data_IF_101169168296
#
_entry.id   IF_101169168296
#
_cell.length_a   1.000
_cell.length_b   1.000
_cell.length_c   1.000
_cell.angle_alpha   90.00
_cell.angle_beta   90.00
_cell.angle_gamma   90.00
#
_symmetry.space_group_name_H-M   'P 1'
#
loop_
_entity.id
_entity.type
_entity.pdbx_description
1 polymer ?
#
# COMPACT_ATOMS: atom_id res chain seq x y z
N UNK A 1 61.66 24.41 16.80
CA UNK A 1 60.86 23.88 15.34
C UNK A 1 60.84 22.69 15.26
N UNK A 2 60.48 21.45 15.75
CA UNK A 2 60.78 20.12 15.72
C UNK A 2 59.38 19.07 16.59
N UNK A 3 58.57 19.88 17.11
CA UNK A 3 57.78 18.77 17.47
C UNK A 3 55.97 18.68 17.12
N UNK A 4 56.03 19.20 16.24
CA UNK A 4 54.83 19.70 15.70
C UNK A 4 54.47 18.39 14.35
N UNK A 5 55.60 17.56 13.68
CA UNK A 5 55.50 17.02 12.84
C UNK A 5 55.05 15.34 12.73
N UNK A 6 55.21 15.23 13.87
CA UNK A 6 55.07 13.65 14.70
C UNK A 6 53.73 13.49 15.12
N UNK A 7 53.12 14.50 15.40
CA UNK A 7 51.67 14.26 16.00
C UNK A 7 50.51 13.65 14.87
N UNK A 8 50.81 14.52 13.56
CA UNK A 8 50.16 14.26 12.12
C UNK A 8 50.27 13.05 11.93
N UNK A 9 51.52 12.57 11.51
CA UNK A 9 51.84 10.96 11.44
C UNK A 9 50.62 10.03 11.82
N UNK A 10 51.02 10.12 13.51
CA UNK A 10 50.06 9.21 14.31
C UNK A 10 48.50 9.02 13.84
N UNK A 11 48.31 10.59 13.80
CA UNK A 11 46.48 10.40 13.26
C UNK A 11 45.97 9.83 11.79
N UNK A 12 47.19 10.35 10.77
CA UNK A 12 46.79 9.64 10.10
C UNK A 12 46.38 8.08 10.02
N UNK A 13 47.80 7.16 10.70
CA UNK A 13 47.99 6.07 10.32
C UNK A 13 46.90 5.18 11.32
N UNK A 14 46.40 6.01 12.41
CA UNK A 14 45.02 5.81 13.15
C UNK A 14 44.02 5.52 12.51
N UNK A 15 43.43 6.32 11.54
CA UNK A 15 42.71 6.74 10.60
C UNK A 15 42.50 5.50 9.97
N UNK A 16 43.80 5.09 8.85
CA UNK A 16 44.13 4.32 7.94
C UNK A 16 43.79 2.90 8.48
N UNK A 17 44.11 2.59 9.95
CA UNK A 17 43.95 1.24 10.50
C UNK A 17 42.26 1.17 10.83
N UNK A 18 41.62 2.08 11.22
CA UNK A 18 40.31 2.21 11.35
C UNK A 18 39.28 1.78 10.00
N UNK A 19 40.01 2.38 9.27
CA UNK A 19 39.14 2.38 8.16
C UNK A 19 38.90 0.80 7.31
N UNK A 20 40.52 0.10 7.51
CA UNK A 20 40.91 -0.90 7.07
C UNK A 20 40.22 -2.33 7.70
N UNK A 21 39.99 -1.96 9.50
CA UNK A 21 39.01 -2.65 10.34
C UNK A 21 37.78 -2.65 9.92
N UNK A 22 37.20 -1.32 9.41
CA UNK A 22 35.89 -1.30 9.09
C UNK A 22 36.16 -2.37 7.64
N UNK A 23 36.90 -2.22 7.00
CA UNK A 23 36.53 -2.71 5.52
C UNK A 23 36.64 -4.76 5.62
N UNK A 24 37.69 -4.95 6.95
CA UNK A 24 37.56 -6.48 7.49
C UNK A 24 36.37 -6.67 7.89
N UNK A 25 35.59 -5.68 8.59
CA UNK A 25 34.55 -6.22 9.58
C UNK A 25 33.20 -6.01 8.45
N UNK A 26 33.48 -5.41 7.55
CA UNK A 26 32.28 -5.41 6.74
C UNK A 26 32.66 -6.80 5.62
N UNK A 27 33.85 -7.09 5.31
CA UNK A 27 34.00 -8.23 4.48
C UNK A 27 33.51 -9.79 5.63
N UNK A 28 34.01 -9.82 6.54
CA UNK A 28 33.63 -10.94 7.53
C UNK A 28 32.32 -10.95 8.04
N UNK A 29 31.48 -9.52 7.89
CA UNK A 29 30.13 -9.83 7.43
C UNK A 29 29.30 -10.33 6.46
N UNK A 30 29.92 -10.51 5.42
CA UNK A 30 29.50 -10.48 3.96
C UNK A 30 30.24 -11.76 4.10
N UNK A 31 30.39 -12.50 4.92
CA UNK A 31 31.20 -14.45 4.78
C UNK A 31 30.65 -15.11 6.02
N UNK A 32 29.81 -14.10 6.74
CA UNK A 32 28.44 -15.42 7.38
C UNK A 32 27.78 -15.91 6.12
N UNK A 33 27.77 -17.25 5.99
CA UNK A 33 27.33 -17.99 5.12
C UNK A 33 25.90 -17.81 4.57
N UNK A 34 25.33 -17.39 4.24
CA UNK A 34 23.91 -17.68 3.34
C UNK A 34 24.47 -18.82 3.07
N UNK A 35 23.62 -19.86 4.25
CA UNK A 35 23.57 -21.18 3.78
C UNK A 35 22.64 -21.03 2.31
N UNK A 36 23.19 -21.65 0.91
CA UNK A 36 22.52 -21.41 -0.08
C UNK A 36 21.73 -22.63 0.20
N UNK A 37 20.43 -22.41 0.64
CA UNK A 37 19.55 -22.89 0.43
C UNK A 37 18.49 -21.95 -1.07
N UNK A 38 18.85 -22.92 -2.16
CA UNK A 38 19.01 -22.91 -3.28
C UNK A 38 17.36 -21.80 -3.42
N UNK A 39 17.54 -20.82 -3.72
CA UNK A 39 16.01 -20.14 -4.05
C UNK A 39 14.91 -20.95 -4.74
N UNK A 40 13.78 -21.05 -4.01
CA UNK A 40 13.08 -22.23 -5.10
C UNK A 40 12.99 -21.81 -6.21
N UNK A 41 12.89 -22.69 -7.32
CA UNK A 41 13.06 -22.44 -8.97
C UNK A 41 11.33 -21.42 -9.15
N UNK A 42 11.09 -20.20 -9.30
CA UNK A 42 9.96 -20.03 -9.96
C UNK A 42 9.54 -20.81 -11.39
N UNK A 43 8.65 -20.69 -11.43
CA UNK A 43 7.79 -21.11 -12.41
C UNK A 43 8.21 -20.32 -13.49
N UNK A 44 8.20 -20.41 -14.78
CA UNK A 44 8.26 -19.78 -15.83
C UNK A 44 7.47 -18.33 -15.95
N UNK A 45 8.18 -17.39 -16.06
CA UNK A 45 7.29 -15.95 -16.03
C UNK A 45 5.83 -16.02 -16.95
N UNK A 46 5.01 -17.07 -17.42
CA UNK A 46 3.73 -17.32 -18.58
C UNK A 46 3.25 -17.52 -17.35
N UNK A 47 3.50 -18.52 -16.99
CA UNK A 47 3.27 -19.56 -15.99
C UNK A 47 2.69 -19.09 -14.88
N UNK A 48 3.75 -18.44 -14.00
CA UNK A 48 3.45 -17.99 -12.82
C UNK A 48 2.25 -16.98 -13.29
N UNK A 49 2.30 -15.99 -14.54
CA UNK A 49 1.28 -14.69 -14.46
C UNK A 49 -0.26 -15.72 -14.39
N UNK A 50 -0.25 -16.21 -15.45
CA UNK A 50 -1.60 -17.62 -15.28
C UNK A 50 -2.01 -17.98 -13.75
N UNK A 51 -1.43 -18.14 -12.90
CA UNK A 51 -1.29 -19.03 -11.90
C UNK A 51 -1.73 -17.69 -10.79
N UNK A 52 -1.02 -16.22 -10.65
CA UNK A 52 -1.38 -14.83 -10.10
C UNK A 52 -2.56 -14.84 -10.62
N UNK A 53 -3.07 -14.89 -11.89
CA UNK A 53 -4.25 -14.50 -12.28
C UNK A 53 -5.33 -15.55 -11.37
N UNK A 54 -5.19 -16.71 -12.08
CA UNK A 54 -6.23 -17.56 -11.45
C UNK A 54 -6.38 -17.62 -9.63
N UNK A 55 -5.70 -17.32 -9.03
CA UNK A 55 -5.32 -17.72 -7.74
C UNK A 55 -6.06 -16.11 -7.39
N UNK A 56 -6.07 -15.31 -7.60
CA UNK A 56 -6.76 -13.72 -7.39
C UNK A 56 -7.72 -13.36 -7.96
N UNK A 57 -8.07 -14.20 -9.57
CA UNK A 57 -10.16 -14.19 -9.55
C UNK A 57 -10.84 -15.02 -8.53
N UNK A 58 -10.27 -16.56 -7.99
CA UNK A 58 -10.87 -16.99 -7.02
C UNK A 58 -11.00 -17.09 -5.71
N UNK A 59 -10.13 -16.26 -5.36
CA UNK A 59 -10.14 -15.92 -3.81
C UNK A 59 -11.06 -14.78 -3.76
N UNK A 60 -11.03 -13.64 -4.55
CA UNK A 60 -11.72 -12.94 -4.91
C UNK A 60 -13.33 -13.05 -5.03
N UNK A 61 -13.90 -14.56 -5.75
CA UNK A 61 -14.63 -14.99 -5.58
C UNK A 61 -15.28 -15.68 -4.27
N UNK A 62 -13.99 -15.96 -3.58
CA UNK A 62 -14.18 -17.16 -2.60
C UNK A 62 -14.66 -15.94 -1.08
N UNK A 63 -14.40 -14.63 -1.21
CA UNK A 63 -14.91 -13.99 -0.78
C UNK A 63 -16.15 -13.20 -0.40
N UNK A 64 -16.55 -12.93 -2.21
CA UNK A 64 -18.11 -12.52 -2.21
C UNK A 64 -18.63 -13.83 -1.94
N UNK A 65 -18.69 -15.10 -2.13
CA UNK A 65 -19.43 -16.04 -2.63
C UNK A 65 -18.61 -17.25 -2.35
N UNK A 66 -18.31 -17.79 -0.92
CA UNK A 66 -17.65 -18.85 -0.75
C UNK A 66 -18.40 -20.52 -0.90
N UNK A 67 -17.38 -20.79 -2.19
CA UNK A 67 -17.89 -22.52 -2.26
C UNK A 67 -17.84 -23.52 -1.37
N UNK A 68 -18.41 -24.26 -1.74
CA UNK A 68 -18.01 -25.70 -0.37
C UNK A 68 -16.55 -26.45 -0.88
N UNK A 69 -15.90 -26.35 -2.53
CA UNK A 69 -14.79 -27.21 -2.58
C UNK A 69 -13.65 -26.36 -2.90
N UNK A 70 -12.63 -27.26 -2.20
CA UNK A 70 -11.37 -26.65 -2.70
C UNK A 70 -10.72 -26.22 -4.19
N UNK A 71 -10.08 -25.32 -4.31
CA UNK A 71 -9.41 -25.34 -6.02
C UNK A 71 -8.81 -26.68 -5.79
N UNK A 72 -8.57 -26.82 -7.20
CA UNK A 72 -7.49 -28.17 -7.73
C UNK A 72 -6.23 -28.06 -8.19
N UNK A 73 -5.57 -27.04 -7.17
CA UNK A 73 -3.97 -26.67 -7.21
C UNK A 73 -3.14 -27.55 -7.13
N UNK A 74 -2.37 -27.58 -7.89
CA UNK A 74 -1.25 -28.44 -7.23
C UNK A 74 -0.07 -27.52 -5.98
N UNK A 75 0.86 -27.85 -5.21
CA UNK A 75 1.66 -27.32 -4.18
C UNK A 75 2.16 -26.17 -4.44
N UNK A 76 2.52 -25.74 -5.70
CA UNK A 76 2.91 -24.48 -6.55
C UNK A 76 2.07 -23.51 -6.35
N UNK A 77 0.71 -23.84 -6.72
CA UNK A 77 -0.72 -23.30 -6.88
C UNK A 77 -1.26 -22.60 -5.59
N UNK A 78 -1.15 -23.45 -4.74
CA UNK A 78 -1.60 -23.12 -3.04
C UNK A 78 -0.22 -22.14 -2.80
N UNK A 79 0.81 -22.30 -3.27
CA UNK A 79 1.72 -21.65 -2.49
C UNK A 79 1.62 -19.61 -3.36
N UNK A 80 1.31 -19.88 -5.02
CA UNK A 80 1.35 -18.43 -5.72
C UNK A 80 -0.69 -18.09 -4.62
N UNK A 81 -0.64 -18.91 -4.59
CA UNK A 81 -2.77 -18.72 -3.28
C UNK A 81 -2.09 -17.62 -2.23
N UNK A 82 -0.87 -18.00 -1.49
CA UNK A 82 -0.76 -17.66 -0.08
C UNK A 82 0.04 -16.13 -0.66
N UNK A 83 0.66 -16.44 -1.99
CA UNK A 83 1.52 -14.79 -2.14
C UNK A 83 0.23 -13.93 -3.01
N UNK A 84 -0.87 -14.34 -3.71
CA UNK A 84 -2.26 -13.19 -4.06
C UNK A 84 -2.91 -13.07 -2.89
N UNK A 85 -3.20 -14.22 -1.83
CA UNK A 85 -3.85 -13.71 -0.30
C UNK A 85 -3.16 -12.46 0.41
N UNK A 86 -1.39 -12.27 0.40
CA UNK A 86 -0.61 -11.58 0.58
C UNK A 86 -0.83 -10.45 0.20
N UNK A 87 -0.69 -10.16 -1.08
CA UNK A 87 -0.75 -8.76 -2.13
C UNK A 87 -1.85 -7.77 -1.70
N UNK A 88 -3.29 -8.69 -2.14
CA UNK A 88 -4.78 -8.22 -1.61
C UNK A 88 -5.36 -8.03 -0.74
N UNK A 89 -4.10 -8.78 1.07
CA UNK A 89 -4.77 -8.27 2.31
C UNK A 89 -5.32 -9.21 2.78
N UNK A 90 -5.91 -10.08 2.16
CA UNK A 90 -7.16 -10.68 2.62
C UNK A 90 -7.29 -12.39 3.34
N UNK A 91 -5.97 -12.34 3.75
CA UNK A 91 -5.87 -14.24 4.38
C UNK A 91 -6.41 -13.86 5.60
N UNK A 92 -6.56 -12.88 6.26
CA UNK A 92 -7.12 -13.13 7.65
C UNK A 92 -8.59 -13.31 7.53
N UNK A 93 -9.27 -12.56 6.00
CA UNK A 93 -10.73 -12.20 5.90
C UNK A 93 -10.91 -13.54 5.45
N UNK A 94 -9.91 -14.68 4.37
CA UNK A 94 -10.37 -15.81 4.08
C UNK A 94 -10.59 -16.96 5.05
N UNK A 95 -9.66 -16.47 6.26
CA UNK A 95 -9.27 -17.32 6.92
C UNK A 95 -10.68 -17.48 8.02
N UNK A 96 -11.73 -17.02 8.00
CA UNK A 96 -13.17 -16.81 8.46
C UNK A 96 -14.53 -17.20 7.88
N UNK A 97 -13.62 -17.07 6.02
CA UNK A 97 -14.82 -16.98 5.07
C UNK A 97 -14.68 -18.63 4.70
N UNK A 98 -13.74 -19.04 4.53
CA UNK A 98 -13.83 -20.11 2.94
C UNK A 98 -14.71 -21.22 3.98
N UNK A 99 -15.63 -22.14 3.29
CA UNK A 99 -15.88 -22.63 3.36
C UNK A 99 -15.34 -24.77 2.93
N UNK A 100 -14.11 -24.31 2.76
CA UNK A 100 -13.37 -25.69 2.58
C UNK A 100 -12.09 -25.66 3.01
N UNK A 101 -11.61 -26.89 3.31
CA UNK A 101 -10.21 -26.89 3.63
C UNK A 101 -9.29 -27.06 2.61
N UNK A 102 -8.21 -26.55 2.97
CA UNK A 102 -6.91 -26.63 1.30
C UNK A 102 -6.01 -27.59 2.24
N UNK A 103 -4.91 -27.69 1.46
CA UNK A 103 -3.68 -28.48 2.18
C UNK A 103 -3.35 -27.86 3.91
N UNK A 104 -2.39 -28.78 4.78
CA UNK A 104 -2.15 -28.09 5.79
C UNK A 104 -1.24 -26.84 5.77
N UNK A 105 -0.51 -26.90 4.42
CA UNK A 105 0.19 -25.68 4.81
C UNK A 105 -0.64 -24.05 4.76
N UNK A 106 -1.56 -24.02 3.51
CA UNK A 106 -2.37 -23.17 3.54
C UNK A 106 -3.17 -22.86 4.59
N UNK A 107 -3.99 -24.12 5.41
CA UNK A 107 -4.37 -23.88 6.72
C UNK A 107 -3.42 -23.27 7.95
N UNK A 108 -2.06 -23.64 7.82
CA UNK A 108 -1.41 -22.82 8.65
C UNK A 108 -0.77 -21.43 8.34
N UNK A 109 -1.32 -21.47 6.98
CA UNK A 109 -0.30 -19.76 6.51
C UNK A 109 -1.84 -19.21 7.17
N UNK A 110 -3.10 -19.25 7.01
CA UNK A 110 -4.34 -18.83 6.89
C UNK A 110 -4.47 -18.66 8.92
N UNK A 111 -3.89 -19.26 9.63
CA UNK A 111 -4.07 -19.17 10.90
C UNK A 111 -3.11 -18.38 11.59
N UNK A 112 -1.87 -18.56 11.47
CA UNK A 112 -0.91 -17.46 11.14
C UNK A 112 -0.80 -16.09 10.83
N UNK A 113 -1.59 -15.71 9.63
CA UNK A 113 -1.65 -14.20 9.22
C UNK A 113 -2.93 -13.87 9.85
N UNK A 114 -4.06 -14.63 10.54
CA UNK A 114 -4.79 -13.98 11.62
C UNK A 114 -4.49 -14.07 12.96
N UNK A 115 -3.34 -14.25 13.17
CA UNK A 115 -2.60 -14.53 14.82
C UNK A 115 -1.94 -13.06 14.09
N UNK A 116 -0.93 -13.03 13.47
CA UNK A 116 -0.03 -11.81 13.49
C UNK A 116 -0.77 -10.30 13.12
N UNK A 117 -2.12 -10.47 12.38
CA UNK A 117 -3.01 -9.29 12.20
C UNK A 117 -3.60 -9.08 13.73
N UNK A 118 -4.37 -9.80 14.58
CA UNK A 118 -4.20 -9.50 15.46
C UNK A 118 -3.32 -8.82 16.67
N UNK A 119 -2.00 -9.28 16.74
CA UNK A 119 -1.02 -8.86 17.84
C UNK A 119 -0.88 -7.69 17.07
N UNK A 120 -0.63 -6.88 15.79
CA UNK A 120 -0.33 -5.70 15.17
C UNK A 120 -1.71 -4.70 15.29
N UNK A 121 -2.72 -4.93 14.94
CA UNK A 121 -3.92 -4.54 15.25
C UNK A 121 -3.89 -3.97 16.68
N UNK A 122 -3.46 -4.77 17.73
CA UNK A 122 -3.63 -4.55 19.25
C UNK A 122 -2.78 -3.23 19.02
N UNK A 123 -1.24 -3.47 18.85
CA UNK A 123 -0.43 -2.26 18.76
C UNK A 123 -0.35 -0.90 18.17
N UNK A 124 -1.16 -0.98 16.69
CA UNK A 124 -1.81 0.17 16.07
C UNK A 124 -2.82 0.48 17.01
N UNK A 125 -3.65 0.37 17.77
CA UNK A 125 -4.74 1.01 18.83
C UNK A 125 -3.83 1.62 20.11
N UNK A 126 -2.90 1.15 20.73
CA UNK A 126 -2.63 1.56 21.78
C UNK A 126 -1.62 2.74 21.13
N UNK A 127 -1.17 2.77 20.07
CA UNK A 127 -0.27 3.59 19.74
C UNK A 127 -1.22 5.26 18.96
N UNK A 128 -2.23 4.95 18.48
CA UNK A 128 -3.25 5.63 18.19
C UNK A 128 -3.65 6.36 19.50
N UNK A 129 -4.13 5.36 20.59
CA UNK A 129 -4.73 6.22 21.84
C UNK A 129 -3.45 6.99 22.68
N UNK A 130 -2.24 6.56 22.38
CA UNK A 130 -1.30 7.77 22.81
C UNK A 130 -0.76 8.73 22.05
N UNK A 131 -1.42 8.17 20.65
CA UNK A 131 -1.29 9.63 19.77
C UNK A 131 -2.46 10.91 19.89
N UNK A 132 -3.81 9.96 20.55
CA UNK A 132 -4.97 11.15 20.67
C UNK A 132 -4.52 12.07 22.56
N UNK A 133 -3.98 11.49 23.34
CA UNK A 133 -3.90 11.94 24.35
C UNK A 133 -2.47 12.71 23.91
N UNK A 134 -1.57 12.56 23.41
CA UNK A 134 -0.39 14.06 23.12
C UNK A 134 -0.90 14.90 21.94
N UNK A 135 -1.91 14.44 21.11
CA UNK A 135 -2.41 15.32 20.36
C UNK A 135 -3.60 16.26 21.05
N UNK A 136 -4.16 16.03 22.39
CA UNK A 136 -5.39 17.18 23.03
C UNK A 136 -4.16 17.63 24.17
N UNK A 137 -2.87 17.07 24.44
CA UNK A 137 -2.06 17.67 25.19
C UNK A 137 -1.36 19.09 24.40
N UNK A 138 -1.25 19.05 23.28
CA UNK A 138 -0.41 19.80 22.57
C UNK A 138 -1.40 21.03 21.65
N UNK A 139 -2.90 20.95 21.80
CA UNK A 139 -3.97 21.70 20.93
C UNK A 139 -3.69 21.30 19.46
N UNK A 140 -3.65 20.14 19.16
CA UNK A 140 -3.37 19.42 18.32
C UNK A 140 -4.70 18.70 17.25
N UNK A 141 -5.33 18.88 16.35
CA UNK A 141 -6.37 18.51 15.76
C UNK A 141 -5.60 17.44 14.97
N UNK A 142 -5.80 16.34 14.88
CA UNK A 142 -5.17 15.46 14.13
C UNK A 142 -6.22 13.91 13.25
N UNK A 143 -6.60 13.99 12.59
CA UNK A 143 -7.43 12.69 11.57
C UNK A 143 -6.61 11.36 11.65
N UNK A 144 -7.02 10.46 11.76
CA UNK A 144 -6.60 9.11 11.25
C UNK A 144 -7.47 8.75 10.17
N UNK A 145 -6.50 8.41 9.07
CA UNK A 145 -7.01 8.25 7.83
C UNK A 145 -7.04 6.57 7.62
N UNK A 146 -8.05 6.67 6.45
CA UNK A 146 -8.39 5.10 5.44
C UNK A 146 -8.06 4.12 6.93
N UNK A 147 -7.35 3.18 7.03
CA UNK A 147 -7.17 1.96 7.74
C UNK A 147 -7.23 2.47 9.12
N UNK A 148 -7.17 3.49 10.19
CA UNK A 148 -7.15 3.95 11.56
C UNK A 148 -8.35 4.60 11.11
N UNK A 149 -9.63 5.01 10.40
CA UNK A 149 -10.58 5.27 10.69
C UNK A 149 -11.95 4.16 10.86
N UNK A 150 -11.32 2.69 9.46
CA UNK A 150 -11.81 1.61 9.71
C UNK A 150 -11.97 0.65 10.90
N UNK A 151 -10.40 1.02 11.77
CA UNK A 151 -10.64 0.29 13.01
C UNK A 151 -11.12 1.43 13.88
N UNK A 152 -11.16 2.50 13.72
CA UNK A 152 -11.89 3.32 15.08
C UNK A 152 -13.51 2.87 15.34
N UNK A 153 -14.49 2.69 13.45
CA UNK A 153 -15.53 2.08 13.43
C UNK A 153 -16.56 0.45 13.58
N UNK A 154 -14.40 -0.11 14.46
CA UNK A 154 -15.03 -1.30 14.34
C UNK A 154 -15.72 -1.83 13.23
N UNK A 155 -15.20 -1.72 11.81
CA UNK A 155 -15.73 -2.10 10.45
C UNK A 155 -15.29 -3.78 10.25
N UNK A 156 -14.29 -3.86 11.11
CA UNK A 156 -13.57 -5.72 11.04
C UNK A 156 -13.43 -6.34 12.35
N UNK A 157 -14.03 -7.50 12.22
CA UNK A 157 -13.72 -7.86 13.58
C UNK A 157 -11.74 -8.31 13.72
N UNK A 158 -11.44 -8.66 14.76
CA UNK A 158 -9.79 -8.61 15.22
C UNK A 158 -9.09 -9.59 14.09
N UNK A 159 -7.94 -8.69 13.84
CA UNK A 159 -7.12 -10.07 12.42
C UNK A 159 -7.39 -9.99 11.65
N UNK A 160 -9.18 -9.35 11.08
CA UNK A 160 -9.03 -9.31 9.63
C UNK A 160 -8.87 -8.68 8.44
N UNK A 161 -8.41 -7.15 8.96
CA UNK A 161 -7.71 -6.42 7.90
C UNK A 161 -6.30 -5.96 8.34
N UNK A 162 -5.54 -6.40 7.37
CA UNK A 162 -4.16 -5.89 7.94
C UNK A 162 -4.01 -4.34 7.65
N UNK A 163 -2.76 -3.86 8.31
CA UNK A 163 -2.50 -2.56 8.46
C UNK A 163 -1.32 -2.57 8.74
N UNK A 164 0.04 -1.87 7.46
CA UNK A 164 0.63 -2.11 7.27
C UNK A 164 1.79 -0.56 8.18
N UNK A 165 0.52 0.76 8.17
CA UNK A 165 0.96 1.70 8.31
C UNK A 165 -0.41 2.72 9.30
N UNK A 166 0.11 3.77 9.89
CA UNK A 166 -0.99 4.40 10.05
C UNK A 166 -0.99 6.06 9.49
N UNK A 167 -2.04 6.14 8.67
CA UNK A 167 -1.91 7.68 8.00
C UNK A 167 -2.70 8.58 9.44
N UNK A 168 -1.87 9.93 9.10
CA UNK A 168 -2.37 10.37 9.87
C UNK A 168 -2.07 11.98 9.16
N UNK A 169 -3.45 13.08 9.36
CA UNK A 169 -3.70 14.37 8.58
C UNK A 169 -3.47 15.30 9.62
N UNK A 170 -2.61 16.15 9.12
CA UNK A 170 -2.46 17.19 10.25
C UNK A 170 -2.53 18.87 9.09
N UNK A 171 -3.14 19.94 9.41
CA UNK A 171 -2.57 21.28 8.98
C UNK A 171 -1.33 21.39 8.43
N UNK A 172 -1.19 22.00 7.51
CA UNK A 172 0.56 22.27 6.95
C UNK A 172 1.32 23.45 7.82
N UNK A 173 -0.08 24.30 8.63
CA UNK A 173 0.98 25.06 9.98
C UNK A 173 1.53 23.93 11.02
N UNK A 174 0.47 23.38 11.03
CA UNK A 174 0.43 22.42 12.90
C UNK A 174 2.05 21.20 12.41
N UNK A 175 2.03 20.86 10.94
CA UNK A 175 3.20 20.01 10.48
C UNK A 175 4.55 19.77 11.94
N UNK A 176 5.21 21.15 12.08
CA UNK A 176 6.40 21.00 12.96
C UNK A 176 6.03 20.58 14.60
N UNK A 177 4.28 20.91 14.65
CA UNK A 177 4.04 20.69 16.22
C UNK A 177 3.60 18.85 16.13
N UNK A 178 2.98 18.46 14.95
CA UNK A 178 3.18 17.26 15.21
C UNK A 178 3.85 16.16 15.05
N UNK A 179 5.01 16.69 14.08
CA UNK A 179 6.44 16.00 14.66
C UNK A 179 7.24 16.06 15.59
N UNK A 180 6.99 17.06 16.72
CA UNK A 180 7.82 17.10 18.12
C UNK A 180 6.91 16.29 19.21
N UNK A 181 5.40 16.18 18.63
CA UNK A 181 4.34 15.57 19.53
C UNK A 181 4.77 14.11 19.08
N UNK A 182 5.15 13.68 17.57
CA UNK A 182 5.66 12.07 17.04
C UNK A 182 7.10 11.73 17.91
N UNK A 183 7.92 12.77 17.68
CA UNK A 183 9.49 12.10 18.17
C UNK A 183 8.99 12.05 19.76
N UNK A 184 8.69 12.63 20.55
CA UNK A 184 8.35 12.59 22.23
C UNK A 184 7.53 10.79 22.19
N UNK A 185 6.62 10.15 21.72
CA UNK A 185 6.04 9.17 21.00
C UNK A 185 7.44 7.58 20.65
N UNK A 186 8.54 8.39 20.40
CA UNK A 186 9.35 7.50 19.92
C UNK A 186 9.36 7.20 18.36
N UNK A 187 8.92 8.32 17.41
CA UNK A 187 9.52 8.27 16.19
C UNK A 187 10.22 9.08 15.76
N UNK A 188 10.93 8.84 14.91
CA UNK A 188 11.74 9.32 14.01
C UNK A 188 11.78 9.66 12.77
N UNK A 189 11.94 11.12 12.01
CA UNK A 189 11.73 11.14 10.26
C UNK A 189 12.45 10.34 9.57
N UNK A 190 11.71 9.20 8.73
CA UNK A 190 12.21 8.55 7.69
C UNK A 190 12.20 9.59 6.47
N UNK A 191 11.62 8.74 5.00
CA UNK A 191 11.27 9.48 3.85
C UNK A 191 10.04 10.31 3.64
N UNK A 192 10.67 11.06 2.86
CA UNK A 192 9.61 12.28 2.71
C UNK A 192 9.37 11.95 1.39
N UNK A 193 8.14 11.65 0.71
CA UNK A 193 7.83 11.32 -0.45
C UNK A 193 7.40 12.45 -1.29
N UNK A 194 7.00 13.20 -0.66
CA UNK A 194 6.24 14.75 -1.22
C UNK A 194 4.83 14.52 -1.14
N UNK A 195 4.34 13.45 -0.84
CA UNK A 195 2.59 13.54 -0.47
C UNK A 195 2.85 13.40 1.18
N UNK A 196 3.78 12.82 1.68
CA UNK A 196 3.45 12.21 3.18
C UNK A 196 5.15 11.95 3.93
N UNK A 197 5.22 12.34 4.97
CA UNK A 197 6.38 12.24 5.37
C UNK A 197 6.73 10.74 6.22
N UNK A 198 6.97 9.97 6.13
CA UNK A 198 7.20 8.62 6.48
C UNK A 198 8.04 8.90 8.38
N UNK A 199 7.44 7.97 9.02
CA UNK A 199 8.67 7.88 10.48
C UNK A 199 8.26 6.65 11.22
N UNK A 200 9.55 6.72 11.43
CA UNK A 200 9.14 4.96 12.11
C UNK A 200 9.89 5.10 13.36
N UNK A 201 9.83 4.01 14.15
CA UNK A 201 9.84 3.92 15.56
C UNK A 201 11.40 4.38 15.39
N UNK A 202 12.09 5.05 16.92
CA UNK A 202 13.38 5.00 16.66
C UNK A 202 14.30 3.59 17.28
N UNK A 203 13.21 2.65 18.05
CA UNK A 203 14.00 1.38 18.06
C UNK A 203 13.65 0.61 16.98
N UNK A 204 13.32 0.85 15.55
CA UNK A 204 13.37 -0.06 14.35
C UNK A 204 14.95 -0.57 13.94
N UNK A 205 15.03 -1.68 13.91
CA UNK A 205 16.47 -2.40 13.44
C UNK A 205 16.18 -1.95 12.00
N UNK A 206 17.64 -1.54 11.30
CA UNK A 206 17.70 -1.66 9.87
C UNK A 206 17.32 -2.48 9.05
N UNK A 207 17.51 -3.70 9.54
CA UNK A 207 17.00 -4.84 8.47
C UNK A 207 16.50 -5.96 9.68
N UNK A 208 15.29 -5.62 9.69
CA UNK A 208 13.64 -6.55 9.88
C UNK A 208 13.88 -7.46 9.30
N UNK A 209 13.36 -8.74 10.12
CA UNK A 209 13.57 -10.13 8.72
C UNK A 209 11.96 -9.53 8.01
N UNK A 210 12.52 -10.44 6.62
CA UNK A 210 11.06 -10.15 5.98
C UNK A 210 10.21 -11.37 6.08
N UNK A 211 9.24 -11.11 6.11
CA UNK A 211 8.25 -12.30 6.38
C UNK A 211 6.98 -12.38 5.24
N UNK A 212 6.39 -13.12 4.91
CA UNK A 212 5.27 -13.46 3.82
C UNK A 212 3.85 -12.78 4.58
N UNK A 213 3.67 -11.81 4.48
CA UNK A 213 2.09 -10.64 4.51
C UNK A 213 2.74 -10.17 5.96
N UNK A 214 1.75 -10.21 7.00
CA UNK A 214 1.53 -9.56 8.41
C UNK A 214 2.68 -10.04 8.77
N UNK A 215 3.26 -9.03 10.08
CA UNK A 215 4.30 -9.88 11.44
C UNK A 215 3.96 -8.89 12.51
N UNK A 216 3.78 -9.84 13.23
CA UNK A 216 4.19 -8.48 14.50
C UNK A 216 5.60 -8.11 14.67
N UNK A 217 6.61 -8.42 14.30
CA UNK A 217 7.54 -7.74 14.23
C UNK A 217 8.08 -6.44 13.39
N UNK A 218 6.95 -6.46 12.48
CA UNK A 218 7.06 -5.70 11.94
C UNK A 218 6.85 -3.90 12.38
N UNK A 219 7.71 -2.77 12.12
CA UNK A 219 7.46 -1.61 12.44
C UNK A 219 5.72 -0.66 11.98
N UNK A 220 5.55 -0.90 13.38
CA UNK A 220 4.22 0.23 12.92
C UNK A 220 4.56 1.60 12.20
N UNK A 221 4.85 1.95 11.35
CA UNK A 221 5.24 3.28 10.11
C UNK A 221 4.28 4.30 10.65
N UNK A 222 4.50 5.59 10.41
CA UNK A 222 3.47 6.27 10.52
C UNK A 222 3.50 7.04 9.70
N UNK A 223 2.88 7.77 8.60
CA UNK A 223 2.85 8.60 7.55
C UNK A 223 2.30 9.96 7.91
N UNK A 224 2.81 11.08 7.98
CA UNK A 224 2.24 12.25 8.28
C UNK A 224 2.11 13.03 6.70
N UNK A 225 0.55 13.11 6.61
CA UNK A 225 0.09 13.82 5.70
C UNK A 225 -0.48 15.32 6.11
N UNK A 226 -0.05 16.31 4.97
CA UNK A 226 -0.48 17.52 5.25
C UNK A 226 -1.77 17.76 4.06
N UNK A 227 -1.83 17.03 3.43
CA UNK A 227 -2.83 17.01 2.15
C UNK A 227 -3.35 15.85 2.12
N UNK A 228 -4.51 15.26 1.20
CA UNK A 228 -4.99 14.38 0.88
C UNK A 228 -5.66 14.56 -0.60
N UNK A 229 -4.78 14.06 -1.87
CA UNK A 229 -4.61 14.63 -2.64
C UNK A 229 -4.17 13.22 -4.13
N UNK A 230 -5.23 13.16 -4.80
CA UNK A 230 -4.39 12.12 -5.80
C UNK A 230 -4.52 12.98 -7.21
N UNK A 231 -3.13 12.61 -8.02
CA UNK A 231 -3.28 13.22 -9.59
C UNK A 231 -4.11 12.40 -10.73
N UNK A 232 -5.35 12.67 -11.06
CA UNK A 232 -6.49 11.79 -12.09
C UNK A 232 -6.72 12.28 -13.12
N UNK A 233 -6.40 12.42 -13.98
CA UNK A 233 -4.44 11.63 -14.08
C UNK A 233 -3.74 13.00 -14.25
N UNK A 234 -3.98 14.15 -14.87
CA UNK A 234 -3.69 15.40 -15.10
C UNK A 234 -4.17 16.61 -14.15
N UNK A 235 -5.31 16.45 -13.16
CA UNK A 235 -5.60 17.16 -12.31
C UNK A 235 -5.68 16.55 -11.08
N UNK A 236 -4.98 17.33 -10.41
CA UNK A 236 -4.86 16.53 -8.61
C UNK A 236 -6.53 17.32 -8.08
N UNK A 237 -6.96 16.31 -7.49
CA UNK A 237 -8.67 16.06 -6.87
C UNK A 237 -7.68 16.27 -5.47
N UNK A 238 -8.37 17.30 -5.03
CA UNK A 238 -7.78 17.33 -3.17
C UNK A 238 -8.82 17.31 -2.49
N UNK A 239 -9.19 16.60 -1.32
CA UNK A 239 -9.92 16.82 -1.00
C UNK A 239 -10.09 16.89 0.70
N UNK A 240 -8.63 17.74 1.00
CA UNK A 240 -7.86 18.14 2.26
C UNK A 240 -9.16 18.30 3.12
N UNK A 241 -10.07 19.61 3.02
CA UNK A 241 -10.68 20.61 3.68
C UNK A 241 -12.20 19.91 4.26
N UNK A 242 -12.59 18.59 3.46
CA UNK A 242 -13.56 17.43 3.61
C UNK A 242 -13.43 16.37 4.62
N UNK A 243 -12.48 16.53 4.87
CA UNK A 243 -11.73 15.48 5.67
C UNK A 243 -11.31 16.70 7.42
N UNK A 244 -10.26 17.23 6.72
CA UNK A 244 -10.36 17.94 8.36
C UNK A 244 -10.47 19.78 8.07
N UNK A 245 -11.76 19.94 8.64
CA UNK A 245 -12.75 21.30 8.58
C UNK A 245 -11.66 22.25 9.45
N UNK A 246 -11.57 24.05 9.50
CA UNK A 246 -10.85 24.58 10.45
C UNK A 246 -11.66 24.34 11.99
N UNK A 247 -12.68 24.15 11.99
CA UNK A 247 -13.33 23.89 13.49
C UNK A 247 -12.94 22.53 14.29
N UNK A 248 -11.78 21.83 13.42
CA UNK A 248 -11.25 20.55 14.24
C UNK A 248 -10.81 20.90 15.59
N UNK A 249 -11.23 20.15 16.38
CA UNK A 249 -11.15 20.53 18.24
C UNK A 249 -9.81 19.42 18.70
N UNK A 250 -8.93 19.63 19.26
CA UNK A 250 -7.59 19.11 19.56
C UNK A 250 -8.14 17.47 19.75
N UNK A 251 -6.73 16.38 19.49
CA UNK A 251 -6.83 15.19 19.77
C UNK A 251 -7.22 14.66 18.27
N UNK A 252 -6.73 12.82 18.27
CA UNK A 252 -7.39 12.34 17.12
C UNK A 252 -9.00 12.12 16.47
N UNK A 253 -9.02 12.93 15.62
CA UNK A 253 -10.80 13.05 15.25
C UNK A 253 -11.55 12.11 14.17
N UNK A 254 -12.59 11.77 14.50
CA UNK A 254 -12.83 10.95 13.43
C UNK A 254 -13.05 11.65 12.00
N UNK A 255 -13.70 11.27 10.55
CA UNK A 255 -13.47 12.12 9.50
C UNK A 255 -15.12 12.77 10.31
N UNK A 256 -15.76 14.11 9.52
CA UNK A 256 -16.74 14.92 9.64
C UNK A 256 -18.09 13.94 9.64
N UNK A 257 -17.76 12.90 8.55
CA UNK A 257 -19.09 12.10 8.41
C UNK A 257 -18.89 10.76 7.62
N UNK A 258 -19.43 9.93 6.98
CA UNK A 258 -19.33 8.69 5.86
C UNK A 258 -18.69 9.08 5.12
N UNK A 259 -19.66 10.03 4.32
CA UNK A 259 -19.28 10.45 3.26
C UNK A 259 -18.14 10.66 2.98
N UNK A 260 -17.58 11.41 3.44
CA UNK A 260 -16.29 11.80 3.56
C UNK A 260 -15.15 11.24 3.60
N UNK A 261 -15.25 9.95 4.49
CA UNK A 261 -14.52 8.58 4.61
C UNK A 261 -14.35 7.64 3.25
N UNK A 262 -15.99 7.61 2.95
CA UNK A 262 -16.22 6.94 1.50
C UNK A 262 -15.58 7.80 0.34
N UNK A 263 -15.48 8.86 0.18
CA UNK A 263 -15.10 9.94 -0.58
C UNK A 263 -13.61 9.55 -0.54
N UNK A 264 -13.20 9.69 0.54
CA UNK A 264 -11.26 9.01 0.69
C UNK A 264 -11.44 8.08 -0.09
N UNK A 265 -11.70 7.28 0.70
CA UNK A 265 -11.34 5.63 0.10
C UNK A 265 -11.67 5.42 -1.63
N UNK A 266 -12.24 5.93 -2.04
CA UNK A 266 -13.20 5.72 -3.47
C UNK A 266 -11.62 6.76 -4.06
N UNK A 267 -11.14 8.03 -3.57
CA UNK A 267 -10.00 8.95 -4.26
C UNK A 267 -8.62 7.78 -3.97
N UNK A 268 -8.75 7.12 -2.92
CA UNK A 268 -7.34 6.17 -2.68
C UNK A 268 -7.49 5.42 -3.65
N UNK A 269 -8.53 4.35 -4.23
CA UNK A 269 -8.79 3.12 -4.64
C UNK A 269 -8.41 3.68 -6.46
N UNK A 270 -9.20 4.90 -6.75
CA UNK A 270 -9.17 5.54 -7.73
C UNK A 270 -7.67 5.30 -8.48
N UNK A 271 -6.86 6.31 -7.81
CA UNK A 271 -5.28 6.16 -7.64
C UNK A 271 -4.45 5.18 -8.20
N UNK A 272 -4.94 3.67 -6.95
CA UNK A 272 -4.41 2.50 -6.96
C UNK A 272 -4.76 1.96 -8.21
N UNK A 273 -5.99 2.10 -8.33
CA UNK A 273 -6.77 1.46 -9.86
C UNK A 273 -5.72 2.02 -11.38
N UNK A 274 -5.32 3.54 -11.32
CA UNK A 274 -4.42 3.68 -11.89
C UNK A 274 -3.36 3.55 -12.02
N UNK A 275 -2.54 3.27 -11.00
CA UNK A 275 -1.04 3.26 -10.92
C UNK A 275 -1.41 1.39 -11.21
N UNK A 276 -2.25 0.79 -11.11
CA UNK A 276 -2.36 -1.04 -11.05
C UNK A 276 -1.67 -1.12 -9.88
N UNK A 277 -2.42 -0.55 -8.81
CA UNK A 277 -1.70 -1.21 -7.28
C UNK A 277 -3.16 -1.46 -6.33
N UNK A 278 -4.19 -1.40 -7.01
CA UNK A 278 -5.90 -1.78 -6.57
C UNK A 278 -4.81 -3.24 -5.64
N UNK A 279 -5.45 -3.58 -4.68
CA UNK A 279 -6.18 -4.51 -3.87
C UNK A 279 -7.20 -5.12 -3.15
N UNK A 280 -7.73 -6.21 -3.27
CA UNK A 280 -8.82 -6.66 -3.03
C UNK A 280 -9.62 -5.85 -1.79
N UNK A 281 -8.73 -5.63 -0.33
CA UNK A 281 -9.41 -5.35 0.97
C UNK A 281 -9.78 -4.26 0.73
N UNK A 282 -9.49 -3.34 -0.44
CA UNK A 282 -9.88 -2.01 -0.44
C UNK A 282 -11.57 -1.99 -1.17
N UNK A 283 -11.43 -2.90 -2.04
CA UNK A 283 -12.86 -2.95 -2.61
C UNK A 283 -13.90 -3.75 -1.69
N UNK A 284 -13.44 -4.49 -0.59
CA UNK A 284 -14.04 -4.92 0.71
C UNK A 284 -14.76 -3.39 1.69
N UNK A 285 -13.20 -2.75 2.02
CA UNK A 285 -13.27 -1.45 3.00
C UNK A 285 -14.82 -0.72 1.87
N UNK A 286 -14.65 -0.43 0.45
CA UNK A 286 -15.54 0.06 -0.22
C UNK A 286 -17.40 -0.09 0.11
N UNK A 287 -17.18 -1.91 -0.46
CA UNK A 287 -18.57 -2.56 -0.24
C UNK A 287 -19.13 -2.53 1.69
N UNK A 288 -18.65 -2.86 2.30
CA UNK A 288 -18.50 -2.96 4.06
C UNK A 288 -18.64 -1.15 4.16
N UNK A 289 -18.61 -0.27 3.46
CA UNK A 289 -19.09 1.37 3.79
C UNK A 289 -20.07 2.00 2.83
N UNK A 290 -20.25 1.08 2.01
CA UNK A 290 -21.42 1.22 1.06
C UNK A 290 -22.77 1.01 1.87
N UNK A 291 -22.65 -0.29 2.58
CA UNK A 291 -23.68 -0.60 3.25
C UNK A 291 -24.41 0.12 4.80
N UNK A 292 -23.95 1.31 4.58
CA UNK A 292 -23.27 1.89 6.04
C UNK A 292 -23.60 3.45 5.66
N UNK A 293 -23.84 3.57 4.08
CA UNK A 293 -24.55 5.35 3.50
C UNK A 293 -25.54 5.16 3.37
N UNK A 294 -26.06 6.36 4.14
CA UNK A 294 -27.64 7.18 3.87
C UNK A 294 -27.67 7.78 2.36
N UNK A 295 -29.02 7.74 1.92
CA UNK A 295 -29.34 8.53 0.62
C UNK A 295 -28.70 9.82 0.66
N UNK A 296 -28.61 10.48 1.96
CA UNK A 296 -27.98 11.94 1.74
C UNK A 296 -26.37 12.25 1.55
N UNK A 297 -25.79 10.46 2.28
CA UNK A 297 -24.29 10.38 2.05
C UNK A 297 -23.75 10.43 0.47
N UNK A 298 -24.46 9.34 0.03
CA UNK A 298 -24.51 9.17 -1.28
C UNK A 298 -24.73 10.65 -2.62
N UNK A 299 -25.72 11.12 -1.98
CA UNK A 299 -25.76 12.06 -2.67
C UNK A 299 -25.04 13.66 -2.69
N UNK A 300 -24.54 13.69 -1.73
CA UNK A 300 -23.05 14.46 -0.70
C UNK A 300 -21.89 13.65 -1.72
N UNK A 301 -21.69 12.47 -1.65
CA UNK A 301 -20.51 11.81 -2.48
C UNK A 301 -20.45 12.30 -4.49
N UNK A 302 -21.55 12.09 -4.39
CA UNK A 302 -21.93 12.37 -6.11
C UNK A 302 -21.55 13.85 -6.49
N UNK A 303 -21.54 14.69 -5.50
CA UNK A 303 -21.36 16.10 -5.97
C UNK A 303 -20.13 16.72 -5.78
N UNK A 304 -19.62 17.17 -7.02
CA UNK A 304 -18.52 17.38 -6.88
C UNK A 304 -17.00 18.38 -6.11
N UNK A 305 -16.50 18.82 -6.34
CA UNK A 305 -15.74 19.51 -5.92
C UNK A 305 -16.04 21.19 -6.29
N UNK A 306 -16.34 22.34 -5.16
CA UNK A 306 -16.59 23.24 -5.42
C UNK A 306 -17.33 23.98 -6.58
N UNK A 307 -18.82 23.16 -6.81
CA UNK A 307 -19.88 23.05 -8.20
C UNK A 307 -19.13 22.66 -8.97
N UNK A 308 -17.79 21.99 -9.58
CA UNK A 308 -17.98 21.33 -10.71
C UNK A 308 -18.43 19.57 -10.49
N UNK A 309 -17.97 19.52 -11.79
CA UNK A 309 -18.50 18.23 -12.29
C UNK A 309 -18.70 16.90 -11.49
N UNK A 310 -19.78 15.99 -11.47
CA UNK A 310 -19.43 15.03 -10.21
C UNK A 310 -18.29 14.20 -10.18
N UNK A 311 -17.99 13.68 -8.92
CA UNK A 311 -17.05 13.05 -8.37
C UNK A 311 -16.56 11.72 -9.36
N UNK A 312 -16.58 12.09 -10.55
CA UNK A 312 -16.74 10.86 -12.18
C UNK A 312 -15.51 9.76 -11.99
N UNK A 313 -14.43 10.49 -10.82
CA UNK A 313 -13.54 9.43 -10.70
C UNK A 313 -13.85 8.19 -9.74
N UNK A 314 -15.12 8.41 -9.10
CA UNK A 314 -15.48 7.49 -7.89
C UNK A 314 -16.07 6.08 -9.05
N UNK A 315 -16.75 6.32 -9.75
CA UNK A 315 -16.97 5.46 -11.07
C UNK A 315 -16.63 4.02 -11.04
N UNK A 316 -15.12 3.92 -11.54
CA UNK A 316 -14.56 3.00 -11.73
C UNK A 316 -14.22 2.03 -10.73
N UNK A 317 -13.67 2.35 -9.25
CA UNK A 317 -13.97 1.82 -7.97
C UNK A 317 -15.02 1.58 -7.58
N UNK A 318 -16.25 1.99 -7.92
CA UNK A 318 -17.51 1.55 -7.07
C UNK A 318 -17.99 0.65 -7.84
N UNK A 319 -17.90 0.27 -9.50
CA UNK A 319 -18.30 -0.49 -10.59
C UNK A 319 -17.48 -1.61 -10.32
N UNK A 320 -16.02 -1.85 -9.62
CA UNK A 320 -15.19 -2.82 -9.36
C UNK A 320 -15.49 -3.36 -8.06
N UNK A 321 -15.95 -2.47 -6.92
CA UNK A 321 -16.92 -3.39 -5.86
C UNK A 321 -17.88 -4.02 -5.69
N UNK A 322 -18.93 -3.67 -6.52
CA UNK A 322 -20.23 -3.78 -7.30
C UNK A 322 -20.11 -5.57 -7.49
N UNK A 323 -18.91 -5.44 -8.74
CA UNK A 323 -18.79 -6.50 -9.50
C UNK A 323 -18.00 -8.02 -8.54
N UNK A 324 -16.87 -7.49 -7.43
CA UNK A 324 -16.57 -8.49 -6.81
C UNK A 324 -17.44 -9.29 -5.14
N UNK A 325 -18.84 -7.66 -5.37
CA UNK A 325 -19.28 -7.76 -4.20
C UNK A 325 -20.89 -7.52 -3.86
N UNK A 326 -21.77 -8.07 -4.98
CA UNK A 326 -22.92 -7.65 -5.51
C UNK A 326 -23.83 -7.69 -4.43
N UNK A 327 -23.55 -7.75 -3.20
CA UNK A 327 -24.66 -7.83 -2.32
C UNK A 327 -25.10 -6.63 -1.40
N UNK A 328 -23.68 -6.23 -1.94
CA UNK A 328 -22.97 -4.76 -0.99
C UNK A 328 -24.25 -3.39 -1.75
N UNK A 329 -24.26 -2.12 -0.19
CA UNK A 329 -25.05 -0.78 -0.90
C UNK A 329 -24.72 -0.12 -2.08
N UNK A 330 -24.06 -0.82 -2.91
CA UNK A 330 -23.56 -0.03 -4.58
C UNK A 330 -25.00 -0.49 -5.30
N UNK A 331 -26.02 0.57 -6.12
CA UNK A 331 -26.29 -0.74 -7.48
C UNK A 331 -26.03 0.79 -8.43
N UNK A 332 -27.09 0.10 -9.75
CA UNK A 332 -26.74 0.83 -10.97
C UNK A 332 -27.15 1.61 -10.70
N UNK A 333 -28.22 1.80 -9.96
CA UNK A 333 -28.72 3.40 -10.10
C UNK A 333 -27.83 4.59 -9.33
N UNK A 334 -27.01 4.06 -8.21
CA UNK A 334 -26.35 5.07 -7.41
C UNK A 334 -24.83 5.25 -8.52
N UNK A 335 -24.60 4.36 -8.89
CA UNK A 335 -23.51 4.69 -10.01
C UNK A 335 -23.76 5.52 -10.97
N UNK A 336 -24.83 5.67 -11.98
CA UNK A 336 -25.37 6.71 -12.85
C UNK A 336 -25.35 7.93 -12.36
N UNK A 337 -25.14 8.00 -11.15
CA UNK A 337 -24.88 9.99 -10.75
C UNK A 337 -22.98 9.74 -10.82
N UNK A 338 -22.61 9.24 -11.07
CA UNK A 338 -21.08 9.51 -10.92
C UNK A 338 -20.73 9.10 -12.31
N UNK A 339 -21.49 8.84 -13.64
CA UNK A 339 -21.18 8.65 -14.88
C UNK A 339 -20.85 9.98 -15.54
N UNK A 340 -21.54 11.06 -15.45
CA UNK A 340 -20.93 12.60 -15.78
C UNK A 340 -19.70 13.21 -15.43
N UNK A 341 -19.17 13.41 -16.75
CA UNK A 341 -17.81 13.58 -17.07
C UNK A 341 -16.77 12.12 -16.84
N UNK A 342 -17.00 11.20 -16.83
CA UNK A 342 -15.91 9.93 -16.93
C UNK A 342 -16.02 9.55 -18.28
N UNK A 343 -14.86 9.55 -18.76
CA UNK A 343 -14.55 8.75 -20.20
C UNK A 343 -14.76 8.10 -20.54
N UNK A 344 -16.02 7.91 -21.88
CA UNK A 344 -16.20 6.36 -21.99
C UNK A 344 -15.50 5.87 -22.10
N UNK A 345 -14.36 5.90 -22.81
CA UNK A 345 -13.42 4.50 -22.27
C UNK A 345 -12.93 4.31 -21.33
N UNK A 346 -12.62 4.86 -19.90
CA UNK A 346 -12.87 4.80 -18.86
C UNK A 346 -14.04 3.51 -18.35
N UNK A 347 -15.08 4.05 -18.69
CA UNK A 347 -16.22 3.49 -18.15
C UNK A 347 -16.24 2.11 -18.90
N UNK A 348 -15.91 1.98 -20.07
CA UNK A 348 -15.75 0.61 -20.73
C UNK A 348 -14.54 -0.36 -20.10
N UNK A 349 -12.85 0.05 -20.15
CA UNK A 349 -12.36 -0.45 -19.25
C UNK A 349 -12.92 -0.77 -17.60
N UNK A 350 -13.52 -0.30 -16.90
CA UNK A 350 -14.02 -0.50 -15.66
C UNK A 350 -15.09 -1.31 -15.75
N UNK A 351 -15.84 -2.05 -16.72
CA UNK A 351 -16.47 -2.79 -16.60
C UNK A 351 -15.90 -4.39 -17.46
N UNK A 352 -14.56 -3.90 -18.48
CA UNK A 352 -13.97 -5.59 -18.39
C UNK A 352 -13.09 -5.53 -18.05
N UNK A 353 -12.04 -4.61 -17.18
CA UNK A 353 -10.57 -5.16 -16.37
C UNK A 353 -10.69 -6.36 -15.53
N UNK A 354 -10.06 -6.80 -14.87
CA UNK A 354 -9.92 -8.17 -14.18
C UNK A 354 -9.68 -7.10 -13.06
N UNK A 355 -9.61 -7.62 -11.25
CA UNK A 355 -8.89 -7.00 -10.17
C UNK A 355 -7.76 -7.85 -10.87
N UNK A 356 -6.58 -8.27 -11.29
CA UNK A 356 -5.73 -8.56 -11.58
C UNK A 356 -4.76 -7.53 -12.19
N UNK A 357 -5.83 -7.35 -13.00
CA UNK A 357 -5.44 -6.48 -14.20
C UNK A 357 -4.72 -4.82 -13.44
N UNK A 358 -5.55 -4.38 -12.66
CA UNK A 358 -5.91 -3.30 -11.77
C UNK A 358 -4.78 -3.65 -10.38
N UNK A 359 -3.89 -4.90 -10.17
CA UNK A 359 -3.81 -4.93 -9.02
C UNK A 359 -2.19 -4.79 -9.30
N UNK A 360 -1.10 -5.29 -8.29
CA UNK A 360 0.28 -5.28 -7.92
C UNK A 360 0.16 -7.76 -8.15
N UNK A 361 -1.03 -8.00 -8.26
CA UNK A 361 -0.97 -9.20 -8.71
C UNK A 361 -0.35 -10.05 -9.85
N UNK A 362 -0.86 -8.72 -11.20
CA UNK A 362 -0.53 -8.84 -12.75
C UNK A 362 1.10 -8.81 -12.76
N UNK A 363 1.48 -9.86 -13.02
CA UNK A 363 3.06 -9.61 -13.19
C UNK A 363 3.73 -8.83 -14.62
N UNK A 364 3.09 -8.60 -15.12
CA UNK A 364 3.62 -7.71 -16.22
C UNK A 364 2.65 -6.65 -16.13
N UNK A 365 3.61 -5.62 -16.37
CA UNK A 365 3.04 -4.23 -16.50
C UNK A 365 2.71 -3.53 -17.56
N UNK A 366 1.89 -2.60 -18.58
CA UNK A 366 1.38 -2.21 -19.59
C UNK A 366 2.26 -1.01 -19.56
N UNK A 367 3.06 -0.71 -21.02
CA UNK A 367 3.40 0.49 -20.93
C UNK A 367 3.28 2.20 -20.59
N UNK A 368 1.53 2.34 -20.52
CA UNK A 368 1.46 3.47 -20.12
C UNK A 368 0.30 2.69 -19.31
N UNK A 369 0.35 2.53 -17.77
CA UNK A 369 -0.11 2.81 -16.41
C UNK A 369 -1.23 4.00 -16.87
N UNK A 370 -2.16 3.72 -16.72
CA UNK A 370 -3.42 4.99 -16.66
C UNK A 370 -3.44 6.02 -17.74
N UNK A 371 -3.34 5.72 -18.83
CA UNK A 371 -3.33 6.39 -20.06
C UNK A 371 -5.48 6.47 -19.75
N UNK A 372 -6.05 4.76 -19.98
CA UNK A 372 -6.99 5.43 -20.32
C UNK A 372 -8.38 6.18 -19.00
N UNK A 373 -7.35 6.80 -18.18
CA UNK A 373 -7.86 8.01 -17.08
C UNK A 373 -7.43 9.56 -17.79
N UNK A 374 -7.19 9.24 -18.47
CA UNK A 374 -7.52 10.62 -19.17
C UNK A 374 -8.42 11.30 -19.93
N UNK A 375 -9.19 12.51 -19.98
CA UNK A 375 -10.35 12.99 -20.02
C UNK A 375 -10.48 13.11 -21.73
N UNK A 376 -9.12 13.37 -22.40
CA UNK A 376 -9.34 13.88 -23.38
C UNK A 376 -7.70 13.87 -24.17
N UNK A 377 -7.36 13.49 -25.15
CA UNK A 377 -6.08 13.67 -26.12
C UNK A 377 -5.31 14.66 -25.40
N UNK A 378 -5.18 15.92 -25.12
CA UNK A 378 -4.10 16.68 -24.62
C UNK A 378 -3.56 15.93 -23.24
N UNK A 379 -4.70 15.86 -22.49
CA UNK A 379 -4.22 15.06 -21.55
C UNK A 379 -3.62 13.67 -21.32
N UNK A 380 -3.68 13.04 -22.68
CA UNK A 380 -2.76 11.97 -22.64
C UNK A 380 -1.72 11.96 -22.85
N UNK A 381 -1.42 12.70 -23.68
CA UNK A 381 0.00 13.62 -24.49
C UNK A 381 0.51 14.05 -23.08
N UNK A 382 0.20 14.47 -22.00
CA UNK A 382 0.43 15.24 -21.37
C UNK A 382 1.51 14.23 -19.99
N UNK A 383 0.17 13.07 -20.34
CA UNK A 383 0.82 11.83 -19.86
C UNK A 383 1.82 10.90 -20.02
N UNK A 384 2.19 10.84 -21.38
CA UNK A 384 3.10 9.90 -21.81
C UNK A 384 3.74 11.46 -21.83
N UNK A 385 3.96 12.30 -22.43
CA UNK A 385 5.37 13.67 -22.21
C UNK A 385 6.29 13.26 -20.35
N UNK A 386 5.61 13.64 -19.37
CA UNK A 386 5.30 13.64 -18.23
C UNK A 386 5.85 12.08 -17.83
N UNK A 387 5.85 10.36 -18.71
CA UNK A 387 6.23 9.56 -18.32
C UNK A 387 7.98 9.41 -19.12
N UNK A 388 7.80 9.99 -19.88
CA UNK A 388 8.94 9.75 -20.87
C UNK A 388 9.79 10.82 -20.38
N UNK A 389 9.51 11.90 -20.04
CA UNK A 389 10.41 13.12 -19.80
C UNK A 389 9.87 13.73 -17.92
N UNK A 390 10.18 12.48 -16.92
CA UNK A 390 9.75 13.12 -15.31
C UNK A 390 11.03 14.07 -14.90
N UNK A 391 10.29 14.93 -14.52
CA UNK A 391 10.47 15.79 -13.74
C UNK A 391 11.20 15.64 -12.91
N UNK A 392 12.24 17.02 -12.31
CA UNK A 392 13.35 16.42 -11.43
C UNK A 392 12.97 16.00 -9.96
N UNK A 393 11.66 16.40 -9.61
CA UNK A 393 11.29 16.08 -8.48
C UNK A 393 10.67 14.80 -8.60
N UNK A 394 10.11 14.45 -9.51
CA UNK A 394 9.33 12.72 -9.56
C UNK A 394 10.77 12.06 -9.81
N UNK A 395 11.35 12.51 -10.56
CA UNK A 395 12.68 11.69 -9.74
C UNK A 395 13.50 11.27 -8.74
N UNK A 396 13.30 12.41 -7.65
CA UNK A 396 14.18 12.44 -6.69
C UNK A 396 12.86 11.96 -5.70
N UNK A 397 11.42 11.79 -6.15
CA UNK A 397 10.52 11.10 -5.30
C UNK A 397 10.15 9.40 -5.53
N UNK A 398 10.97 9.28 -6.92
CA UNK A 398 11.11 7.66 -7.47
C UNK A 398 12.24 7.09 -6.85
N UNK A 399 13.52 7.88 -6.96
CA UNK A 399 14.84 7.68 -5.81
C UNK A 399 14.40 7.40 -4.54
N UNK A 400 13.47 8.26 -3.45
CA UNK A 400 13.43 8.55 -2.10
C UNK A 400 12.71 7.11 -1.86
N UNK A 401 11.50 6.70 -2.72
CA UNK A 401 10.67 5.55 -2.65
C UNK A 401 11.32 3.96 -2.54
N UNK A 402 12.56 4.16 -3.41
CA UNK A 402 13.55 3.03 -4.17
C UNK A 402 14.26 2.61 -2.58
N UNK A 403 14.57 3.52 -1.84
CA UNK A 403 15.03 3.29 -0.65
C UNK A 403 14.25 2.48 0.78
N UNK A 404 13.13 2.98 0.40
CA UNK A 404 12.09 2.75 1.58
C UNK A 404 11.40 1.12 1.52
N UNK A 405 11.50 0.69 0.39
CA UNK A 405 10.61 -0.57 0.19
C UNK A 405 12.12 -2.08 -0.01
N UNK A 406 11.83 -3.43 0.85
CA UNK A 406 12.63 -4.31 0.97
C UNK A 406 12.89 -4.63 -0.28
N UNK A 407 11.33 -5.41 -1.25
CA UNK A 407 11.29 -5.37 -2.45
C UNK A 407 11.94 -4.76 -3.45
N UNK A 408 12.50 -3.34 -3.50
CA UNK A 408 13.17 -2.50 -4.13
C UNK A 408 14.44 -2.66 -3.93
N UNK A 409 14.98 -2.18 -2.80
CA UNK A 409 16.43 -2.60 -2.12
C UNK A 409 16.98 -3.79 -2.53
N UNK A 410 16.34 -5.09 -2.43
CA UNK A 410 17.08 -6.26 -2.40
C UNK A 410 16.89 -6.69 -4.02
N UNK A 411 16.57 -5.92 -5.04
CA UNK A 411 16.20 -6.35 -6.40
C UNK A 411 17.52 -5.78 -7.00
N UNK A 412 17.92 -6.94 -7.40
CA UNK A 412 18.77 -7.16 -8.57
C UNK A 412 19.11 -6.47 -10.01
N UNK A 413 18.08 -6.02 -10.25
CA UNK A 413 17.77 -4.85 -11.16
C UNK A 413 17.49 -3.49 -10.55
N UNK A 414 17.69 -2.58 -9.54
CA UNK A 414 17.60 -1.77 -9.20
C UNK A 414 19.00 -0.61 -9.14
N UNK A 415 20.01 -1.36 -9.68
CA UNK A 415 20.75 -0.92 -10.12
C UNK A 415 21.03 -0.33 -11.74
N UNK A 416 20.04 -0.71 -12.72
CA UNK A 416 20.04 -1.28 -13.76
C UNK A 416 19.57 0.40 -14.30
N UNK A 417 20.02 0.91 -15.53
CA UNK A 417 19.05 2.14 -16.28
C UNK A 417 17.75 1.68 -16.64
N UNK A 418 17.06 2.52 -16.42
CA UNK A 418 15.93 2.80 -16.57
C UNK A 418 15.10 1.53 -17.92
N UNK A 419 15.67 1.76 -19.07
CA UNK A 419 15.22 0.77 -19.88
C UNK A 419 15.73 -0.18 -19.72
N UNK A 420 16.40 -0.66 -19.50
CA UNK A 420 16.96 -2.06 -19.29
C UNK A 420 16.33 -3.05 -17.92
N UNK A 421 15.86 -2.13 -17.13
CA UNK A 421 14.73 -2.68 -15.81
C UNK A 421 13.30 -2.73 -16.56
N UNK A 422 12.80 -1.90 -17.63
CA UNK A 422 11.57 -1.93 -18.52
C UNK A 422 11.66 -2.87 -19.07
N UNK A 423 12.76 -3.47 -19.97
CA UNK A 423 12.62 -4.39 -20.58
C UNK A 423 12.99 -5.78 -19.76
N UNK A 424 13.72 -5.51 -18.50
CA UNK A 424 13.40 -6.88 -17.93
C UNK A 424 12.40 -7.45 -17.10
N UNK A 425 11.83 -6.36 -16.59
CA UNK A 425 10.19 -6.43 -16.01
C UNK A 425 9.28 -7.12 -16.84
N UNK A 426 9.44 -6.90 -18.32
CA UNK A 426 8.50 -7.43 -19.21
C UNK A 426 9.35 -8.89 -19.75
N UNK A 427 10.23 -9.29 -19.20
CA UNK A 427 10.10 -10.81 -19.81
C UNK A 427 10.45 -11.47 -18.11
N UNK A 428 10.99 -10.83 -17.11
CA UNK A 428 10.72 -11.79 -16.00
C UNK A 428 9.84 -11.14 -15.07
N UNK A 429 8.82 -9.94 -15.19
CA UNK A 429 7.59 -9.51 -14.32
C UNK A 429 8.01 -8.70 -13.28
N UNK A 430 7.56 -7.94 -12.48
CA UNK A 430 7.16 -6.67 -11.66
C UNK A 430 8.10 -7.23 -10.34
N UNK A 431 9.08 -6.84 -9.81
CA UNK A 431 9.61 -7.40 -8.67
C UNK A 431 8.46 -7.53 -7.40
N UNK A 432 8.10 -6.63 -7.07
CA UNK A 432 6.55 -6.48 -6.39
C UNK A 432 6.07 -8.02 -6.46
N UNK A 433 5.76 -8.78 -7.36
CA UNK A 433 4.65 -9.27 -7.46
C UNK A 433 6.00 -10.75 -7.34
N UNK A 434 6.63 -10.67 -8.04
CA UNK A 434 7.69 -11.64 -7.91
C UNK A 434 8.42 -11.84 -6.59
N UNK A 435 8.64 -10.84 -5.62
CA UNK A 435 9.35 -10.98 -4.44
C UNK A 435 7.82 -11.90 -3.26
N UNK A 436 6.81 -10.86 -3.66
CA UNK A 436 5.51 -12.28 -2.89
C UNK A 436 6.00 -13.88 -3.18
N UNK A 437 5.88 -13.81 -4.30
CA UNK A 437 5.87 -15.76 -5.03
C UNK A 437 7.18 -15.93 -4.04
N UNK A 438 8.23 -15.63 -4.41
CA UNK A 438 9.21 -15.94 -3.55
C UNK A 438 9.37 -16.22 -2.25
N UNK A 439 8.93 -15.16 -1.33
CA UNK A 439 8.28 -15.27 0.05
C UNK A 439 7.73 -16.70 0.26
N UNK A 440 6.08 -16.68 -0.75
CA UNK A 440 5.32 -17.76 -0.64
C UNK A 440 5.91 -19.03 -0.93
N UNK A 441 6.68 -19.13 -2.07
CA UNK A 441 7.37 -20.53 -2.08
C UNK A 441 8.32 -20.97 -1.18
N UNK A 442 9.19 -20.09 -0.56
CA UNK A 442 9.93 -20.10 0.98
C UNK A 442 9.39 -20.35 2.03
N UNK A 443 7.85 -20.22 2.20
CA UNK A 443 7.48 -20.11 3.54
C UNK A 443 7.39 -21.67 3.66
N UNK A 444 7.95 -21.58 5.30
CA UNK A 444 7.83 -22.68 6.11
C UNK A 444 7.21 -22.75 7.14
N UNK A 445 5.70 -23.71 7.74
CA UNK A 445 5.11 -23.22 8.76
C UNK A 445 6.50 -23.72 9.91
N UNK A 446 6.69 -22.76 10.92
CA UNK A 446 7.17 -23.51 11.90
C UNK A 446 6.58 -23.72 13.31
#
# INVERSE_FOLDING_TARGET
MSTSMNGMARAEGAKDAANDAAKDATRAAGRQETRSGGRPALPPAAELAAMLRESTERLARELAQPSDEPPAWHEAGWRVAMAAATIHGVAGLLADRLRWEGPPLWQAFLADQRHQMRQREQRIRDTLQRIDLEARRDGLPVVGLKGSALLSMNLYAPGRRPMADIDLLVRPEDRLTALRMLARLGYRPGVDSGRHLTLLPASSAPHAPVHLGEHADHAVKLELHTRVAEPLPAREVDITARILPASARPGLRPYPGRAALMRHLLLHAAGNMRTRSLRLIQLHDLALMADRLTESDWTSLAAGEGGHAPAWWALPPLRMALRHFPSCGIDEHRLRAFEPGCPPWLRRHAREASLTDLSTSRLFCPWLPGLVWARDPVEALRLVRARLWPSRAAKEQSRAARGAEAWIRDNPTASLPRWARVRRWRIDGLPAARFSVEQAMAYEWR
#
